data_IF_886538394384
#
_entry.id   IF_886538394384
#
_cell.length_a   1.000
_cell.length_b   1.000
_cell.length_c   1.000
_cell.angle_alpha   90.00
_cell.angle_beta   90.00
_cell.angle_gamma   90.00
#
_symmetry.space_group_name_H-M   'P 1'
#
loop_
_entity.id
_entity.type
_entity.pdbx_description
1 polymer ?
#
# COMPACT_ATOMS: atom_id res chain seq x y z
N UNK A 1 19.71 6.95 -12.57
CA UNK A 1 19.85 6.00 -11.47
C UNK A 1 17.78 5.75 -11.57
N UNK A 2 17.47 6.67 -11.49
CA UNK A 2 15.85 7.17 -10.82
C UNK A 2 15.29 6.36 -12.49
N UNK A 3 15.39 6.52 -13.93
CA UNK A 3 14.90 5.60 -14.63
C UNK A 3 14.83 4.28 -13.93
N UNK A 4 15.97 3.99 -14.00
CA UNK A 4 16.07 2.12 -13.66
C UNK A 4 14.70 1.52 -12.56
N UNK A 5 15.24 2.53 -11.46
CA UNK A 5 14.54 2.22 -10.48
C UNK A 5 13.05 2.05 -10.68
N UNK A 6 12.56 3.21 -11.69
CA UNK A 6 11.27 3.27 -11.63
C UNK A 6 10.32 1.85 -12.17
N UNK A 7 11.41 1.74 -13.14
CA UNK A 7 11.40 0.35 -13.86
C UNK A 7 11.36 -0.79 -13.53
N UNK A 8 12.11 -1.12 -12.61
CA UNK A 8 12.17 -2.41 -11.51
C UNK A 8 11.05 -2.41 -10.60
N UNK A 9 10.91 -1.15 -9.91
CA UNK A 9 9.63 -0.84 -9.13
C UNK A 9 8.14 -1.28 -9.33
N UNK A 10 8.34 -0.73 -10.94
CA UNK A 10 6.67 -0.88 -11.50
C UNK A 10 6.45 -2.55 -12.00
N UNK A 11 7.65 -3.18 -12.87
CA UNK A 11 7.70 -4.55 -12.30
C UNK A 11 7.61 -5.40 -11.36
N UNK A 12 7.94 -5.44 -10.20
CA UNK A 12 8.17 -6.01 -9.10
C UNK A 12 6.85 -5.58 -8.67
N UNK A 13 6.42 -4.63 -8.69
CA UNK A 13 4.84 -4.24 -7.73
C UNK A 13 3.94 -4.89 -8.62
N UNK A 14 3.77 -5.01 -10.26
CA UNK A 14 2.46 -5.69 -10.77
C UNK A 14 2.77 -7.11 -10.57
N UNK A 15 4.40 -7.93 -10.46
CA UNK A 15 4.15 -9.22 -10.38
C UNK A 15 3.90 -9.41 -9.25
N UNK A 16 4.33 -8.38 -7.82
CA UNK A 16 3.45 -8.89 -6.59
C UNK A 16 1.80 -8.68 -6.63
N UNK A 17 1.41 -7.83 -7.31
CA UNK A 17 0.48 -7.96 -7.60
C UNK A 17 -0.61 -9.08 -8.34
N UNK A 18 0.11 -9.81 -9.52
CA UNK A 18 -0.10 -10.88 -9.48
C UNK A 18 0.00 -11.96 -8.98
N UNK A 19 1.50 -12.12 -8.08
CA UNK A 19 1.10 -13.05 -7.15
C UNK A 19 0.18 -12.77 -5.92
N UNK A 20 0.11 -12.25 -5.93
CA UNK A 20 -1.53 -11.62 -4.66
C UNK A 20 -2.62 -12.31 -5.13
N UNK A 21 -2.53 -12.03 -5.95
CA UNK A 21 -3.97 -12.36 -6.67
C UNK A 21 -4.37 -13.99 -6.84
N UNK A 22 -3.20 -14.35 -7.47
CA UNK A 22 -3.03 -15.95 -7.05
C UNK A 22 -3.32 -16.56 -5.38
N UNK A 23 -3.03 -15.80 -4.73
CA UNK A 23 -3.61 -15.85 -2.81
C UNK A 23 -4.16 -15.76 -2.44
N UNK A 24 -5.18 -15.22 -3.44
CA UNK A 24 -6.14 -14.46 -2.93
C UNK A 24 -7.97 -15.40 -4.22
N UNK A 25 -7.28 -16.08 -4.89
CA UNK A 25 -8.23 -16.75 -5.67
C UNK A 25 -8.01 -18.28 -4.97
N UNK A 26 -7.02 -18.88 -4.30
CA UNK A 26 -6.98 -19.64 -3.35
C UNK A 26 -8.30 -19.70 -2.06
N UNK A 27 -7.96 -18.61 -1.61
CA UNK A 27 -8.49 -17.97 -0.34
C UNK A 27 -10.29 -17.94 -0.69
N UNK A 28 -10.65 -17.52 -1.48
CA UNK A 28 -11.91 -16.98 -2.16
C UNK A 28 -12.92 -17.25 -1.49
N UNK A 29 -13.11 -18.59 -1.56
CA UNK A 29 -13.86 -19.30 -1.05
C UNK A 29 -14.17 -19.02 0.79
N UNK A 30 -12.77 -18.70 1.19
CA UNK A 30 -12.77 -18.50 3.22
C UNK A 30 -13.17 -17.05 3.09
N UNK A 31 -12.40 -16.17 2.46
CA UNK A 31 -12.35 -14.69 2.54
C UNK A 31 -13.85 -14.23 1.83
N UNK A 32 -14.60 -14.79 1.50
CA UNK A 32 -15.62 -14.47 0.66
C UNK A 32 -16.95 -14.61 1.14
N UNK A 33 -16.73 -15.06 3.28
CA UNK A 33 -18.18 -15.00 3.89
C UNK A 33 -17.01 -13.76 4.94
N UNK A 34 -16.41 -13.13 4.71
CA UNK A 34 -15.84 -12.68 6.04
C UNK A 34 -15.91 -11.24 5.16
N UNK A 35 -16.47 -10.23 4.99
CA UNK A 35 -16.21 -8.86 4.74
C UNK A 35 -15.38 -8.19 4.62
N UNK A 36 -14.80 -8.06 6.16
CA UNK A 36 -13.48 -7.40 6.42
C UNK A 36 -12.29 -8.19 6.12
N UNK A 37 -12.42 -9.20 5.12
CA UNK A 37 -10.97 -10.30 4.92
C UNK A 37 -10.80 -9.51 3.55
N UNK A 38 -12.24 -9.79 2.97
CA UNK A 38 -12.33 -9.18 1.34
C UNK A 38 -11.85 -7.75 1.51
N UNK A 39 -11.82 -6.38 2.23
CA UNK A 39 -11.47 -5.51 2.15
C UNK A 39 -9.99 -5.64 2.41
N UNK A 40 -9.65 -5.83 3.52
CA UNK A 40 -7.92 -6.44 3.59
C UNK A 40 -7.31 -7.10 2.54
N UNK A 41 -7.63 -7.90 1.76
CA UNK A 41 -7.71 -8.54 0.41
C UNK A 41 -7.14 -7.45 -0.56
N UNK A 42 -8.44 -6.41 -0.64
CA UNK A 42 -7.83 -5.94 -1.57
C UNK A 42 -7.19 -4.06 -1.28
N UNK A 43 -7.24 -3.77 -0.05
CA UNK A 43 -6.24 -3.18 0.61
C UNK A 43 -4.69 -3.42 0.16
N UNK A 44 -4.14 -4.68 0.30
CA UNK A 44 -3.05 -5.01 -0.59
C UNK A 44 -2.79 -5.29 -1.65
N UNK A 45 -3.91 -5.63 -2.80
CA UNK A 45 -4.15 -5.49 -3.98
C UNK A 45 -3.59 -3.73 -4.26
N UNK A 46 -4.12 -2.76 -3.47
CA UNK A 46 -4.00 -1.34 -3.51
C UNK A 46 -2.60 -1.25 -3.44
N UNK A 47 -1.89 -1.43 -2.36
CA UNK A 47 -0.35 -0.97 -1.94
C UNK A 47 0.21 -1.27 -3.28
N UNK A 48 0.26 -2.70 -4.03
CA UNK A 48 1.04 -2.81 -5.22
C UNK A 48 0.29 -2.54 -6.34
N UNK A 49 -1.04 -1.91 -6.70
CA UNK A 49 -1.47 -1.23 -7.79
C UNK A 49 -0.65 0.30 -7.96
N UNK A 50 -0.67 0.84 -6.88
CA UNK A 50 -0.96 2.15 -6.67
C UNK A 50 0.77 2.60 -6.60
N UNK A 51 1.89 1.62 -6.09
CA UNK A 51 3.19 2.03 -6.45
C UNK A 51 3.54 1.32 -7.55
N UNK A 52 3.22 0.29 -7.93
CA UNK A 52 3.49 0.42 -9.69
C UNK A 52 3.07 1.53 -10.76
N UNK A 53 1.67 1.98 -10.39
CA UNK A 53 0.75 2.64 -10.94
C UNK A 53 2.15 3.76 -11.02
N UNK A 54 2.22 4.56 -9.81
CA UNK A 54 3.14 6.01 -9.88
C UNK A 54 4.07 5.62 -10.57
N UNK A 55 4.90 4.08 -10.39
CA UNK A 55 6.34 3.98 -11.12
C UNK A 55 6.40 4.05 -12.76
N UNK A 56 5.35 3.18 -13.03
CA UNK A 56 5.50 3.77 -14.47
C UNK A 56 4.65 5.29 -15.15
N UNK A 57 3.98 6.07 -14.46
CA UNK A 57 3.70 7.18 -14.58
C UNK A 57 5.28 8.10 -14.85
N UNK A 58 5.76 7.59 -13.51
CA UNK A 58 7.21 8.70 -13.52
C UNK A 58 8.16 8.11 -14.79
N UNK A 59 7.82 7.20 -15.33
CA UNK A 59 8.52 6.82 -16.29
C UNK A 59 8.29 7.80 -17.66
N UNK A 60 7.37 7.31 -17.71
CA UNK A 60 6.56 8.59 -18.73
C UNK A 60 6.36 9.84 -18.99
N UNK A 61 6.36 10.59 -17.46
CA UNK A 61 6.62 11.78 -17.40
C UNK A 61 7.65 12.98 -18.05
N UNK A 62 8.66 12.06 -18.47
CA UNK A 62 9.72 12.80 -18.98
C UNK A 62 10.05 14.31 -18.42
N UNK A 63 10.12 15.53 -19.34
CA UNK A 63 10.37 16.46 -18.69
C UNK A 63 8.79 17.44 -18.16
N UNK A 64 7.63 16.88 -17.57
CA UNK A 64 6.61 16.81 -17.63
C UNK A 64 6.10 16.80 -15.85
N UNK A 65 6.43 17.73 -15.44
CA UNK A 65 6.51 17.85 -13.73
C UNK A 65 5.03 17.65 -13.18
N UNK A 66 4.40 18.20 -14.34
CA UNK A 66 2.71 18.20 -13.89
C UNK A 66 2.30 16.58 -14.12
N UNK A 67 2.81 15.81 -14.64
CA UNK A 67 2.06 14.39 -14.77
C UNK A 67 2.61 13.75 -13.47
N UNK A 68 3.66 13.28 -13.40
CA UNK A 68 4.10 12.35 -12.40
C UNK A 68 3.68 13.54 -10.72
N UNK A 69 3.41 14.78 -10.91
CA UNK A 69 2.26 15.08 -9.60
C UNK A 69 1.24 15.22 -9.20
N UNK A 70 0.81 15.11 -10.77
CA UNK A 70 -0.98 14.88 -10.41
C UNK A 70 -1.22 13.39 -10.08
N UNK A 71 -0.68 12.32 -10.61
CA UNK A 71 -0.59 11.15 -10.60
C UNK A 71 0.09 10.64 -8.94
N UNK A 72 1.07 10.82 -8.84
CA UNK A 72 1.30 10.81 -7.08
C UNK A 72 0.35 11.44 -6.22
N UNK A 73 -0.33 12.45 -6.25
CA UNK A 73 -1.30 13.04 -5.92
C UNK A 73 -2.03 12.41 -5.30
N UNK A 74 -2.77 12.16 -6.47
CA UNK A 74 -4.37 11.23 -6.80
C UNK A 74 -3.84 9.63 -6.08
N UNK A 75 -2.80 8.98 -6.05
CA UNK A 75 -2.59 7.79 -5.43
C UNK A 75 -2.30 7.91 -4.50
N UNK A 76 -1.71 8.90 -3.79
CA UNK A 76 -1.55 9.24 -1.88
C UNK A 76 -3.10 9.66 -1.84
N UNK A 77 -3.66 10.39 -2.20
CA UNK A 77 -5.08 10.74 -1.52
C UNK A 77 -5.67 9.25 -1.81
N UNK A 78 -5.85 8.09 -2.35
CA UNK A 78 -6.32 7.03 -2.76
C UNK A 78 -5.64 6.39 -1.26
N UNK A 79 -4.80 5.63 -1.55
CA UNK A 79 -4.10 5.30 -0.45
C UNK A 79 -4.29 6.08 0.78
N UNK A 80 -4.15 7.02 1.26
CA UNK A 80 -4.40 7.91 2.51
C UNK A 80 -5.91 7.29 2.80
N UNK A 81 -6.89 7.60 1.87
CA UNK A 81 -8.24 7.50 2.19
C UNK A 81 -8.39 5.64 2.22
N UNK A 82 -7.92 5.06 1.60
CA UNK A 82 -8.09 3.18 1.90
C UNK A 82 -7.73 3.48 3.43
N UNK A 83 -6.32 3.90 3.77
CA UNK A 83 -6.25 2.65 4.86
C UNK A 83 -6.71 4.00 6.18
N UNK A 84 -7.43 4.83 6.43
CA UNK A 84 -8.36 5.40 6.94
C UNK A 84 -9.52 4.68 7.37
N UNK A 85 -10.26 4.27 5.70
CA UNK A 85 -11.03 3.28 5.84
C UNK A 85 -10.88 2.19 6.23
N UNK A 86 -9.85 1.47 6.42
CA UNK A 86 -9.54 0.19 6.78
C UNK A 86 -9.15 0.28 7.86
N UNK A 87 -8.48 1.28 8.96
CA UNK A 87 -8.29 1.25 10.22
C UNK A 87 -9.37 1.90 10.79
N UNK A 88 -10.72 2.63 10.45
CA UNK A 88 -12.05 2.43 11.11
C UNK A 88 -12.68 1.48 10.55
N UNK A 89 -12.80 0.20 10.12
CA UNK A 89 -13.32 -1.15 10.09
C UNK A 89 -12.62 -2.06 11.09
N UNK A 90 -11.26 -1.99 11.43
CA UNK A 90 -10.64 -3.11 11.89
C UNK A 90 -10.78 -2.47 13.50
N UNK A 91 -10.98 -1.13 13.69
CA UNK A 91 -10.90 -0.19 14.87
C UNK A 91 -12.42 -1.10 15.88
N UNK A 92 -13.11 -2.28 15.14
CA UNK A 92 -14.21 -2.45 15.74
C UNK A 92 -13.95 -3.74 15.66
N UNK A 93 -12.64 -4.19 15.29
CA UNK A 93 -12.44 -5.47 16.05
C UNK A 93 -11.56 -6.65 17.05
N UNK A 94 -11.43 -7.51 17.46
CA UNK A 94 -10.79 -8.13 18.93
C UNK A 94 -9.43 -7.86 18.28
N UNK A 95 -8.95 -7.65 19.68
CA UNK A 95 -7.16 -7.05 20.04
C UNK A 95 -6.01 -8.06 19.18
N UNK A 96 -6.79 -8.71 18.16
CA UNK A 96 -5.32 -9.77 17.84
C UNK A 96 -4.94 -9.02 16.24
N UNK A 97 -6.13 -8.04 16.16
CA UNK A 97 -5.72 -7.13 14.79
C UNK A 97 -4.66 -5.88 15.17
N UNK A 98 -4.15 -5.77 16.77
CA UNK A 98 -3.60 -4.95 16.71
C UNK A 98 -1.91 -4.64 15.77
N UNK A 99 -1.34 -5.97 15.04
CA UNK A 99 -0.16 -6.00 14.59
C UNK A 99 -0.44 -5.24 12.95
N UNK A 100 -1.66 -5.46 12.37
CA UNK A 100 -2.19 -4.89 11.19
C UNK A 100 -2.46 -3.30 11.38
N UNK A 101 -2.90 -2.83 12.52
CA UNK A 101 -3.55 -1.72 12.66
C UNK A 101 -1.79 -1.02 12.80
N UNK A 102 -1.29 -1.50 13.23
CA UNK A 102 0.44 -0.84 13.74
C UNK A 102 1.02 -0.17 12.16
N UNK A 103 1.15 -1.47 11.21
CA UNK A 103 1.19 -0.97 10.08
C UNK A 103 0.48 -0.65 9.45
N UNK A 104 -1.11 -0.57 9.20
CA UNK A 104 -1.72 0.48 8.35
C UNK A 104 -1.80 2.01 8.81
N UNK A 105 -1.08 2.45 10.34
CA UNK A 105 -1.02 3.22 10.60
C UNK A 105 0.71 3.68 10.55
N UNK A 106 1.87 2.84 10.71
CA UNK A 106 3.07 3.27 9.49
C UNK A 106 2.86 3.41 8.74
N UNK A 107 1.90 3.33 7.78
CA UNK A 107 2.57 3.55 5.94
C UNK A 107 1.27 4.88 6.11
N UNK A 108 0.18 5.23 6.70
CA UNK A 108 -0.50 6.49 6.74
C UNK A 108 0.45 8.01 6.25
N UNK A 109 1.74 8.04 7.32
CA UNK A 109 2.51 9.26 6.89
C UNK A 109 3.15 8.67 5.50
N UNK A 110 3.56 7.90 5.21
CA UNK A 110 3.87 7.77 3.91
C UNK A 110 3.11 8.47 2.87
N UNK A 111 1.77 8.14 2.60
CA UNK A 111 1.09 8.53 1.70
C UNK A 111 1.01 9.82 2.13
N UNK A 112 0.66 10.54 2.92
CA UNK A 112 0.67 11.73 3.44
C UNK A 112 2.17 12.80 2.79
N UNK A 113 2.90 12.05 2.81
CA UNK A 113 3.90 12.61 2.62
C UNK A 113 4.32 12.74 0.84
N UNK A 114 3.40 11.34 0.29
CA UNK A 114 3.40 11.73 -1.32
C UNK A 114 2.63 12.71 -1.52
N UNK A 115 1.69 12.82 -0.89
CA UNK A 115 0.68 14.53 -1.42
C UNK A 115 1.21 15.41 -1.34
N UNK A 116 2.19 15.82 0.05
CA UNK A 116 2.67 16.45 -0.04
C UNK A 116 3.68 17.25 -0.81
N UNK A 117 4.71 16.09 -0.70
CA UNK A 117 5.75 16.64 -1.90
C UNK A 117 4.92 16.68 -3.48
N UNK A 118 4.01 16.11 -4.02
CA UNK A 118 3.18 15.95 -5.01
C UNK A 118 2.65 17.66 -5.11
N UNK A 119 2.23 18.10 -4.47
CA UNK A 119 1.49 19.30 -4.00
C UNK A 119 2.37 20.49 -3.87
N UNK A 120 3.65 20.18 -3.02
CA UNK A 120 4.59 21.29 -2.60
C UNK A 120 6.13 20.61 -3.28
N UNK A 121 6.76 20.20 -3.88
CA UNK A 121 8.21 19.56 -3.66
C UNK A 121 9.38 20.16 -2.98
N UNK A 122 9.20 21.52 -2.38
CA UNK A 122 10.06 22.25 -1.82
C UNK A 122 9.94 21.65 -0.09
N UNK A 123 9.15 21.01 0.08
CA UNK A 123 8.77 20.69 1.59
C UNK A 123 9.96 19.62 1.84
N UNK A 124 10.32 18.38 0.82
CA UNK A 124 11.53 18.23 1.34
C UNK A 124 12.99 18.70 1.50
N UNK A 125 12.89 19.93 0.97
CA UNK A 125 14.40 20.55 1.31
C UNK A 125 13.94 21.79 2.62
N UNK A 126 12.97 21.86 2.73
CA UNK A 126 12.17 22.64 4.09
C UNK A 126 12.90 21.61 4.96
N UNK A 127 12.37 20.59 5.33
CA UNK A 127 12.62 19.63 6.24
C UNK A 127 14.43 18.84 6.63
N UNK A 128 15.26 19.73 5.55
CA UNK A 128 16.80 19.32 5.69
C UNK A 128 16.84 17.90 4.36
N UNK A 129 15.69 17.82 3.99
CA UNK A 129 16.27 16.69 3.00
C UNK A 129 16.73 17.09 1.90
N UNK A 130 17.59 17.04 1.68
CA UNK A 130 18.76 17.29 0.29
C UNK A 130 18.39 16.63 -1.12
N UNK A 131 17.13 15.52 -0.60
CA UNK A 131 17.08 14.73 -2.26
C UNK A 131 15.96 15.50 -3.13
N UNK A 132 16.06 14.79 -4.89
CA UNK A 132 15.05 15.83 -4.99
C UNK A 132 14.22 14.87 -4.74
N UNK A 133 12.81 15.66 -5.23
CA UNK A 133 11.55 15.13 -5.39
C UNK A 133 11.13 13.51 -5.38
N UNK A 134 11.67 13.27 -6.64
CA UNK A 134 11.36 11.77 -7.25
C UNK A 134 12.71 10.80 -6.20
N UNK A 135 13.63 11.44 -6.18
CA UNK A 135 14.27 10.27 -5.06
C UNK A 135 13.30 10.14 -3.54
N UNK A 136 13.10 10.85 -3.15
CA UNK A 136 12.41 10.81 -1.77
C UNK A 136 11.21 9.83 -2.63
N UNK A 137 10.41 10.47 -3.19
CA UNK A 137 9.39 9.40 -3.87
C UNK A 137 9.52 7.96 -3.65
N UNK A 138 10.89 8.05 -4.50
CA UNK A 138 11.22 6.25 -4.43
C UNK A 138 11.82 5.60 -3.35
N UNK A 139 12.25 6.14 -2.69
CA UNK A 139 12.08 5.70 -0.94
C UNK A 139 11.02 5.45 -0.39
N UNK A 140 9.64 6.05 -0.47
CA UNK A 140 8.85 6.35 -0.26
C UNK A 140 7.86 4.89 -0.73
N UNK A 141 8.02 4.83 -2.16
CA UNK A 141 7.97 3.61 -2.81
C UNK A 141 8.20 2.52 -2.58
N UNK A 142 9.54 2.37 -2.03
CA UNK A 142 10.25 1.32 -2.14
C UNK A 142 9.51 0.79 -0.61
N UNK A 143 9.35 1.85 0.32
CA UNK A 143 9.11 1.36 1.70
C UNK A 143 7.27 0.78 1.32
N UNK A 144 6.83 1.37 0.81
CA UNK A 144 5.09 0.56 0.54
C UNK A 144 5.48 -0.62 0.27
N UNK A 145 5.75 -0.29 -0.78
CA UNK A 145 6.37 -1.90 -0.83
C UNK A 145 6.47 -2.89 -0.36
N UNK A 146 7.79 -2.70 0.83
CA UNK A 146 7.64 -3.70 1.94
C UNK A 146 6.85 -3.99 2.73
N UNK A 147 6.31 -2.81 2.77
CA UNK A 147 5.01 -2.55 4.31
C UNK A 147 3.79 -3.33 3.45
N UNK A 148 3.98 -3.45 1.79
CA UNK A 148 2.79 -3.99 1.26
C UNK A 148 2.71 -5.48 1.33
N UNK A 149 3.92 -5.99 1.51
CA UNK A 149 4.53 -7.49 1.35
C UNK A 149 4.07 -7.94 2.80
N UNK A 150 5.01 -7.14 3.72
CA UNK A 150 4.55 -7.57 5.06
C UNK A 150 3.21 -7.84 5.21
N UNK A 151 2.27 -6.32 5.25
CA UNK A 151 0.53 -6.77 5.24
C UNK A 151 0.20 -7.89 4.57
N UNK A 152 0.23 -8.42 3.22
CA UNK A 152 0.03 -9.31 2.52
C UNK A 152 0.61 -10.70 3.29
N UNK A 153 1.76 -11.02 4.10
CA UNK A 153 2.04 -11.64 5.05
C UNK A 153 1.29 -12.46 6.06
N UNK A 154 1.05 -10.43 6.79
CA UNK A 154 0.12 -11.12 7.95
C UNK A 154 -1.26 -11.44 7.65
N UNK A 155 -1.95 -10.89 6.65
CA UNK A 155 -3.02 -11.30 6.33
C UNK A 155 -3.06 -13.31 5.70
N UNK A 156 -2.01 -13.53 5.62
CA UNK A 156 -2.04 -14.85 4.98
C UNK A 156 -2.30 -15.97 5.95
N UNK A 157 -0.95 -15.18 7.23
CA UNK A 157 -0.48 -15.84 8.35
C UNK A 157 -2.06 -16.41 9.49
N UNK A 158 -2.58 -15.10 9.07
CA UNK A 158 -3.62 -15.08 10.49
C UNK A 158 -4.94 -16.01 9.97
N UNK A 159 -5.41 -17.09 11.26
CA UNK A 159 -5.89 -18.02 10.76
C UNK A 159 -7.84 -17.40 10.52
N UNK A 160 -8.38 -17.62 9.99
CA UNK A 160 -9.57 -16.89 9.46
C UNK A 160 -10.61 -17.62 10.85
N UNK A 161 -11.17 -16.28 11.77
CA UNK A 161 -12.03 -16.97 12.98
C UNK A 161 -12.84 -17.32 12.74
N UNK A 162 -13.32 -18.41 12.06
CA UNK A 162 -14.41 -19.20 11.77
C UNK A 162 -14.04 -20.41 12.34
N UNK A 163 -12.94 -20.60 12.41
CA UNK A 163 -12.16 -21.85 12.47
C UNK A 163 -12.17 -21.83 14.32
N UNK A 164 -11.63 -20.29 14.57
CA UNK A 164 -11.59 -20.77 16.53
C UNK A 164 -12.85 -21.34 16.96
N UNK A 165 -14.01 -20.19 16.92
CA UNK A 165 -15.56 -20.58 17.23
C UNK A 165 -15.95 -22.02 17.39
N UNK A 166 -15.33 -22.68 16.00
CA UNK A 166 -15.84 -23.79 16.20
C UNK A 166 -15.10 -24.94 17.09
N UNK A 167 -13.97 -24.63 17.66
CA UNK A 167 -13.12 -25.61 18.29
C UNK A 167 -13.34 -25.10 19.96
N UNK A 168 -14.54 -24.05 20.20
CA UNK A 168 -14.72 -23.71 21.54
C UNK A 168 -15.97 -24.15 21.62
N UNK A 169 -16.68 -24.76 21.12
CA UNK A 169 -17.99 -25.11 21.29
C UNK A 169 -18.18 -26.52 21.08
N UNK A 170 -16.88 -27.55 20.81
CA UNK A 170 -17.27 -28.78 21.09
C UNK A 170 -16.21 -29.10 22.49
#
# INVERSE_FOLDING_TARGET
MAQTFYETAALAAFALLGLWWVVVADRRREWARLPYRRRQAYSVSLYFALTGTMSLVSLNSGSHPAIWRTAFGIAGVIGAAELVLSLVYIGAEPPRAKRIQWLLTLTLPLYLLIVAIAIQPSLARDVGIHLKPLETEAIVISLLLFLGINYGWLLFMEPAYAAAESEESE
#
